data_IF_805606072526
#
_entry.id   IF_805606072526
#
_cell.length_a   1.000
_cell.length_b   1.000
_cell.length_c   1.000
_cell.angle_alpha   90.00
_cell.angle_beta   90.00
_cell.angle_gamma   90.00
#
_symmetry.space_group_name_H-M   'P 1'
#
loop_
_entity.id
_entity.type
_entity.pdbx_description
1 polymer ?
#
# COMPACT_ATOMS: atom_id res chain seq x y z
N UNK A 1 -30.62 30.14 -6.07
CA UNK A 1 -29.54 30.09 -4.53
C UNK A 1 -30.63 29.24 -3.57
N UNK A 2 -29.59 28.15 -3.53
CA UNK A 2 -30.09 27.16 -2.39
C UNK A 2 -28.74 26.67 -2.30
N UNK A 3 -28.27 27.46 -0.75
CA UNK A 3 -27.09 26.48 -0.11
C UNK A 3 -27.08 25.36 0.52
N UNK A 4 -26.58 24.73 0.53
CA UNK A 4 -26.72 23.33 0.95
C UNK A 4 -25.84 23.09 2.20
N UNK A 5 -26.51 23.30 3.61
CA UNK A 5 -25.50 23.23 4.88
C UNK A 5 -25.04 21.72 5.21
N UNK A 6 -23.80 21.48 5.26
CA UNK A 6 -22.90 19.98 5.71
C UNK A 6 -23.57 20.51 6.95
N UNK A 7 -23.78 19.60 7.59
CA UNK A 7 -23.95 19.30 9.46
C UNK A 7 -23.33 18.57 10.09
N UNK A 8 -22.31 18.92 10.79
CA UNK A 8 -21.28 18.23 11.50
C UNK A 8 -22.00 17.15 12.65
N UNK A 9 -22.07 15.83 12.79
CA UNK A 9 -22.56 15.53 13.88
C UNK A 9 -21.34 15.39 14.64
N UNK A 10 -21.78 16.09 16.14
CA UNK A 10 -20.57 15.84 17.48
C UNK A 10 -21.67 15.01 18.34
N UNK A 11 -21.41 13.93 18.59
CA UNK A 11 -22.38 13.14 19.50
C UNK A 11 -21.56 13.45 21.22
N UNK A 12 -21.97 14.32 21.85
CA UNK A 12 -21.53 13.92 23.27
C UNK A 12 -22.29 12.63 23.77
N UNK A 13 -20.82 12.27 24.59
CA UNK A 13 -21.07 10.75 25.48
C UNK A 13 -21.58 11.60 26.79
N UNK A 14 -23.16 10.65 27.29
CA UNK A 14 -23.37 11.06 28.74
C UNK A 14 -23.63 9.72 29.55
N UNK A 15 -22.79 9.31 30.89
CA UNK A 15 -23.03 8.17 31.31
C UNK A 15 -23.84 8.03 32.20
N UNK A 16 -24.42 7.26 32.29
CA UNK A 16 -25.74 7.53 33.26
C UNK A 16 -26.12 5.66 32.99
N UNK A 17 -25.87 4.62 34.28
CA UNK A 17 -26.75 3.40 34.52
C UNK A 17 -26.53 2.32 33.81
N UNK A 18 -26.38 1.28 34.23
CA UNK A 18 -26.86 -0.06 34.59
C UNK A 18 -28.08 0.04 33.53
N UNK A 19 -28.30 -0.75 32.77
CA UNK A 19 -29.71 -1.52 32.43
C UNK A 19 -29.52 -2.74 30.11
N UNK A 20 -30.28 -3.53 30.71
CA UNK A 20 -29.93 -4.58 29.55
C UNK A 20 -29.22 -3.87 28.10
N UNK A 21 -28.60 -4.49 27.64
CA UNK A 21 -27.61 -4.27 26.12
C UNK A 21 -28.43 -4.83 25.20
N UNK A 22 -29.16 -4.50 24.34
CA UNK A 22 -30.55 -4.93 22.96
C UNK A 22 -28.57 -5.26 22.10
N UNK A 23 -28.17 -5.47 21.24
CA UNK A 23 -27.54 -5.67 20.30
C UNK A 23 -28.15 -4.92 19.18
N UNK A 24 -28.36 -3.92 19.02
CA UNK A 24 -28.47 -2.87 17.74
C UNK A 24 -27.58 -2.96 16.76
N UNK A 25 -27.85 -3.97 15.82
CA UNK A 25 -26.70 -3.74 14.89
C UNK A 25 -26.81 -1.92 14.06
N UNK A 26 -25.90 -1.23 14.26
CA UNK A 26 -26.15 -0.11 13.44
C UNK A 26 -25.67 -0.66 12.13
N UNK A 27 -26.65 0.21 11.14
CA UNK A 27 -26.13 -0.17 9.84
C UNK A 27 -24.56 0.64 9.35
N UNK A 28 -24.03 -0.10 9.23
CA UNK A 28 -22.52 0.38 8.53
C UNK A 28 -23.23 1.17 7.48
N UNK A 29 -22.69 2.55 7.44
CA UNK A 29 -23.39 3.56 6.09
C UNK A 29 -22.20 3.17 5.26
N UNK A 30 -22.28 1.86 4.44
CA UNK A 30 -21.54 1.65 3.52
C UNK A 30 -22.24 2.25 1.89
N UNK A 31 -22.29 3.88 1.99
CA UNK A 31 -22.57 4.39 0.32
C UNK A 31 -21.02 3.63 -0.62
N UNK A 32 -21.68 2.47 -1.66
CA UNK A 32 -20.83 2.00 -3.01
C UNK A 32 -20.39 3.53 -3.63
N UNK A 33 -19.15 3.97 -2.87
CA UNK A 33 -18.65 5.07 -3.57
C UNK A 33 -18.20 4.14 -5.21
N UNK A 34 -19.32 4.84 -6.23
CA UNK A 34 -18.55 4.72 -7.59
C UNK A 34 -17.95 5.29 -7.73
N UNK A 35 -16.26 4.54 -7.97
CA UNK A 35 -15.02 5.58 -8.40
C UNK A 35 -14.67 5.30 -9.73
N UNK A 36 -15.46 4.52 -10.60
CA UNK A 36 -15.32 4.64 -12.10
C UNK A 36 -14.73 5.48 -12.98
N UNK A 37 -15.15 6.82 -12.77
CA UNK A 37 -14.61 7.87 -13.32
C UNK A 37 -13.03 8.30 -13.22
N UNK A 38 -12.81 8.20 -11.77
CA UNK A 38 -11.52 8.46 -11.20
C UNK A 38 -10.56 7.62 -11.00
N UNK A 39 -11.09 6.13 -11.70
CA UNK A 39 -9.46 5.36 -11.98
C UNK A 39 -8.90 5.82 -12.79
N UNK A 40 -7.82 5.52 -13.01
CA UNK A 40 -6.62 5.95 -13.94
C UNK A 40 -6.23 4.64 -14.51
N UNK A 41 -6.01 3.52 -13.66
CA UNK A 41 -4.98 2.30 -13.96
C UNK A 41 -5.65 1.56 -12.81
N UNK A 42 -5.83 -0.01 -13.32
CA UNK A 42 -5.81 -1.27 -12.00
C UNK A 42 -5.36 -2.17 -12.68
N UNK A 43 -4.75 -3.18 -11.80
CA UNK A 43 -4.30 -4.72 -11.86
C UNK A 43 -4.96 -5.59 -10.96
N UNK A 44 -5.68 -6.73 -12.09
CA UNK A 44 -6.20 -7.42 -10.97
C UNK A 44 -6.08 -8.85 -11.84
N UNK A 45 -5.10 -9.05 -12.54
CA UNK A 45 -4.38 -10.25 -12.49
C UNK A 45 -5.21 -11.12 -13.61
N UNK A 46 -6.36 -11.19 -13.05
CA UNK A 46 -7.74 -11.97 -13.69
C UNK A 46 -7.04 -12.44 -15.44
N UNK A 47 -6.20 -11.93 -15.99
CA UNK A 47 -5.71 -12.22 -17.55
C UNK A 47 -4.79 -13.34 -17.31
N UNK A 48 -4.63 -14.00 -16.41
CA UNK A 48 -3.77 -14.72 -15.82
C UNK A 48 -1.72 -14.50 -16.28
N UNK A 49 -2.08 -13.13 -16.06
CA UNK A 49 -0.65 -12.24 -16.69
C UNK A 49 -0.12 -11.15 -16.07
N UNK A 50 0.81 -10.59 -16.49
CA UNK A 50 1.55 -9.14 -16.13
C UNK A 50 1.13 -8.20 -16.78
N UNK A 51 0.22 -8.25 -17.62
CA UNK A 51 0.05 -7.39 -18.71
C UNK A 51 -0.18 -6.05 -18.77
N UNK A 52 -1.08 -5.88 -17.57
CA UNK A 52 -1.69 -4.54 -16.76
C UNK A 52 -0.60 -4.06 -16.50
N UNK A 53 0.31 -4.58 -15.85
CA UNK A 53 1.18 -3.75 -15.16
C UNK A 53 2.09 -3.61 -16.55
N UNK A 54 3.01 -4.61 -17.39
CA UNK A 54 4.07 -4.38 -18.09
C UNK A 54 3.71 -3.87 -19.46
N UNK A 55 2.67 -3.72 -19.82
CA UNK A 55 2.03 -2.80 -21.07
C UNK A 55 1.94 -1.45 -20.51
N UNK A 56 2.05 -1.07 -19.32
CA UNK A 56 1.53 0.21 -19.09
C UNK A 56 2.76 0.87 -19.02
N UNK A 57 3.31 2.38 -19.37
CA UNK A 57 4.57 2.87 -19.90
C UNK A 57 5.10 2.94 -18.39
N UNK A 58 6.70 2.47 -18.86
CA UNK A 58 7.66 2.27 -17.84
C UNK A 58 7.22 1.02 -16.66
N UNK A 59 6.23 -0.01 -17.03
CA UNK A 59 6.20 -0.80 -16.43
C UNK A 59 6.89 -2.18 -16.30
N UNK A 60 6.97 -2.78 -14.97
CA UNK A 60 7.55 -3.99 -15.06
C UNK A 60 7.27 -4.94 -13.77
N UNK A 61 7.51 -5.94 -13.99
CA UNK A 61 7.55 -7.23 -13.03
C UNK A 61 8.18 -8.04 -13.13
N UNK A 62 8.81 -8.82 -11.46
CA UNK A 62 10.05 -10.13 -11.99
C UNK A 62 10.65 -9.60 -10.64
N UNK A 63 11.57 -10.71 -10.75
CA UNK A 63 12.28 -10.88 -9.29
C UNK A 63 13.79 -10.21 -9.82
N UNK A 64 14.28 -9.17 -8.63
CA UNK A 64 15.81 -8.90 -9.18
C UNK A 64 16.56 -9.65 -8.41
N UNK A 65 16.44 -10.62 -7.35
CA UNK A 65 17.16 -12.10 -6.91
C UNK A 65 17.35 -13.01 -7.66
N UNK A 66 17.99 -14.05 -7.38
CA UNK A 66 17.79 -15.40 -8.00
C UNK A 66 16.86 -16.04 -7.25
N UNK A 67 16.51 -15.88 -6.13
CA UNK A 67 15.88 -16.86 -5.24
C UNK A 67 13.90 -16.07 -5.28
N UNK A 68 14.15 -14.18 -5.82
CA UNK A 68 12.83 -14.37 -5.86
C UNK A 68 11.43 -14.76 -6.84
N UNK A 69 10.74 -14.86 -7.13
CA UNK A 69 9.79 -15.08 -8.31
C UNK A 69 8.34 -14.38 -8.20
N UNK A 70 7.84 -13.71 -9.41
CA UNK A 70 6.21 -13.47 -9.15
C UNK A 70 5.95 -14.46 -10.57
N UNK A 71 4.48 -14.32 -9.95
CA UNK A 71 3.69 -15.68 -10.56
C UNK A 71 2.15 -15.06 -10.08
N UNK A 72 1.13 -15.14 -11.14
CA UNK A 72 -0.42 -15.10 -11.44
C UNK A 72 -0.86 -16.78 -10.53
N UNK A 73 -1.56 -16.53 -9.53
CA UNK A 73 -1.64 -17.46 -8.80
C UNK A 73 -2.79 -17.60 -8.38
N UNK A 74 -3.75 -18.72 -8.85
CA UNK A 74 -5.83 -18.91 -7.50
C UNK A 74 -5.38 -19.25 -6.10
N UNK A 75 -4.44 -19.63 -5.70
CA UNK A 75 -4.14 -20.02 -4.40
C UNK A 75 -5.26 -19.24 -3.28
N UNK A 76 -4.93 -17.97 -2.93
CA UNK A 76 -6.23 -16.81 -2.56
C UNK A 76 -6.28 -15.40 -3.58
N UNK A 77 -7.15 -15.10 -3.97
CA UNK A 77 -7.24 -13.87 -4.86
C UNK A 77 -8.41 -12.99 -3.75
N UNK A 78 -7.90 -11.54 -3.89
CA UNK A 78 -9.16 -10.80 -3.34
C UNK A 78 -10.52 -10.64 -3.86
N UNK A 79 -10.41 -10.42 -4.94
CA UNK A 79 -11.49 -10.26 -5.85
C UNK A 79 -11.46 -11.40 -7.33
N UNK A 80 -12.23 -11.80 -7.21
CA UNK A 80 -11.77 -12.46 -8.94
C UNK A 80 -11.49 -13.72 -8.67
N UNK A 81 -10.60 -14.68 -9.66
CA UNK A 81 -9.87 -16.01 -9.00
C UNK A 81 -8.53 -15.84 -9.15
N UNK A 82 -7.38 -14.65 -9.20
CA UNK A 82 -6.71 -14.93 -9.71
C UNK A 82 -5.77 -13.48 -8.95
N UNK A 83 -4.53 -13.51 -8.09
CA UNK A 83 -3.87 -13.01 -8.12
C UNK A 83 -2.35 -13.12 -8.08
N UNK A 84 -1.39 -11.67 -7.95
CA UNK A 84 0.07 -11.57 -7.81
C UNK A 84 0.35 -12.57 -6.63
N UNK A 85 1.33 -13.21 -7.10
CA UNK A 85 2.15 -14.06 -5.79
C UNK A 85 3.77 -13.57 -5.86
N UNK A 86 3.86 -13.24 -4.87
CA UNK A 86 5.57 -12.70 -4.60
C UNK A 86 5.81 -13.38 -3.58
N UNK A 87 7.37 -14.11 -4.36
CA UNK A 87 8.12 -15.17 -3.37
C UNK A 87 9.93 -14.32 -3.38
N UNK A 88 9.61 -14.63 -2.34
CA UNK A 88 11.23 -14.15 -1.92
C UNK A 88 12.18 -14.77 -1.02
N UNK A 89 13.29 -14.88 -0.78
CA UNK A 89 13.91 -16.40 0.21
C UNK A 89 14.83 -15.27 0.75
N UNK A 90 15.23 -14.88 1.99
CA UNK A 90 15.76 -13.99 2.21
C UNK A 90 16.21 -14.04 3.67
N UNK A 91 17.66 -15.36 3.59
CA UNK A 91 18.13 -15.87 4.88
C UNK A 91 19.25 -14.49 4.98
N UNK A 92 19.63 -14.91 6.44
CA UNK A 92 20.23 -13.73 7.17
C UNK A 92 21.74 -13.65 6.34
N UNK A 93 22.26 -12.24 6.15
CA UNK A 93 23.31 -12.30 5.19
C UNK A 93 23.66 -12.27 4.19
N UNK A 94 22.41 -13.02 3.69
CA UNK A 94 22.41 -12.64 1.56
C UNK A 94 22.55 -11.15 1.36
N UNK A 95 22.05 -10.41 1.88
CA UNK A 95 21.23 -9.14 1.84
C UNK A 95 20.02 -9.05 0.56
N UNK A 96 19.49 -7.91 0.65
CA UNK A 96 18.34 -7.55 -0.45
C UNK A 96 17.64 -8.62 -1.33
N UNK A 97 16.81 -9.13 -0.67
CA UNK A 97 15.73 -10.36 -2.20
C UNK A 97 14.89 -9.22 -2.58
N UNK A 98 14.71 -9.21 -4.07
CA UNK A 98 13.02 -8.57 -4.14
C UNK A 98 12.46 -9.28 -5.45
N UNK A 99 10.90 -9.22 -5.06
CA UNK A 99 9.84 -9.84 -5.89
C UNK A 99 8.68 -8.45 -6.21
N UNK A 100 8.52 -8.46 -7.18
CA UNK A 100 7.64 -7.34 -7.04
C UNK A 100 6.89 -6.58 -8.89
N UNK A 101 6.46 -5.87 -8.81
CA UNK A 101 5.71 -4.78 -10.03
C UNK A 101 6.08 -3.13 -9.84
N UNK A 102 6.53 -2.84 -10.72
CA UNK A 102 6.44 -1.18 -10.91
C UNK A 102 5.97 -0.71 -11.63
N UNK A 103 5.19 0.96 -11.51
CA UNK A 103 5.26 1.76 -12.52
C UNK A 103 6.11 3.17 -12.33
N UNK A 104 6.52 3.16 -13.95
CA UNK A 104 7.67 4.45 -13.80
C UNK A 104 7.24 5.32 -14.83
N UNK A 105 6.05 5.91 -15.23
CA UNK A 105 5.76 6.24 -16.67
C UNK A 105 4.56 6.87 -16.34
N UNK A 106 3.97 7.65 -16.94
CA UNK A 106 2.26 8.29 -16.45
C UNK A 106 1.81 8.40 -15.20
N UNK A 107 2.93 8.62 -14.21
CA UNK A 107 2.24 8.72 -13.16
C UNK A 107 1.82 10.27 -12.61
N UNK A 108 0.21 10.42 -12.41
CA UNK A 108 -0.08 11.96 -11.92
C UNK A 108 0.94 12.48 -10.77
N UNK A 109 0.91 14.03 -10.91
CA UNK A 109 1.89 15.24 -9.87
C UNK A 109 1.23 14.77 -8.97
N UNK A 110 -0.11 14.05 -8.48
CA UNK A 110 -1.10 13.76 -6.97
C UNK A 110 -2.29 12.82 -7.91
N UNK A 111 -1.47 11.95 -6.78
CA UNK A 111 -3.40 10.89 -6.89
C UNK A 111 -3.01 9.79 -5.28
N UNK A 112 -3.85 8.88 -5.81
CA UNK A 112 -3.97 8.20 -4.64
C UNK A 112 -3.65 6.95 -5.34
N UNK A 113 -2.95 5.69 -4.61
CA UNK A 113 -2.53 4.49 -5.37
C UNK A 113 -2.55 3.46 -3.72
N UNK A 114 -2.96 2.16 -4.48
CA UNK A 114 -4.00 1.33 -3.68
C UNK A 114 -3.46 -0.14 -3.89
N UNK A 115 -3.30 -0.80 -3.33
CA UNK A 115 -2.85 -2.24 -3.30
C UNK A 115 -3.52 -2.79 -2.20
N UNK A 116 -4.21 -4.10 -1.94
CA UNK A 116 -4.76 -5.27 -1.66
C UNK A 116 -3.77 -6.43 -1.17
N UNK A 117 -3.40 -6.87 0.34
CA UNK A 117 -2.34 -7.55 0.09
C UNK A 117 -3.31 -8.56 1.25
N UNK A 118 -1.89 -10.10 0.92
CA UNK A 118 -2.23 -10.90 1.81
C UNK A 118 -1.25 -11.47 2.15
N UNK A 119 -1.21 -11.83 3.63
CA UNK A 119 0.08 -12.56 4.04
C UNK A 119 -0.42 -13.88 4.57
N UNK A 120 0.07 -14.82 3.99
CA UNK A 120 -0.62 -16.59 4.17
C UNK A 120 0.39 -16.71 5.55
N UNK A 121 0.91 -16.30 6.13
CA UNK A 121 1.82 -17.22 7.41
C UNK A 121 2.93 -15.35 8.36
N UNK A 122 2.51 -15.76 9.56
CA UNK A 122 3.31 -15.03 10.57
C UNK A 122 5.08 -15.22 10.04
N UNK A 123 5.56 -13.72 9.61
CA UNK A 123 7.44 -13.93 9.76
C UNK A 123 7.72 -13.10 10.56
N UNK A 124 9.27 -13.17 11.32
CA UNK A 124 10.09 -12.63 11.63
C UNK A 124 10.71 -11.59 10.89
N UNK A 125 10.92 -10.19 10.98
CA UNK A 125 11.54 -9.73 10.16
C UNK A 125 12.51 -9.21 10.70
N UNK A 126 14.01 -9.79 10.85
CA UNK A 126 15.06 -9.12 11.74
C UNK A 126 16.04 -7.63 10.77
N UNK A 127 15.85 -7.20 9.55
CA UNK A 127 16.08 -6.03 9.30
C UNK A 127 14.92 -5.40 8.53
N UNK A 128 14.87 -5.80 7.84
CA UNK A 128 13.46 -5.15 6.90
C UNK A 128 12.50 -5.73 6.23
N UNK A 129 11.21 -5.64 5.56
CA UNK A 129 10.33 -6.48 4.48
C UNK A 129 9.41 -5.01 4.05
N UNK A 130 9.97 -4.56 3.13
CA UNK A 130 9.15 -3.76 1.98
C UNK A 130 8.07 -4.15 1.33
N UNK A 131 6.96 -3.35 1.73
CA UNK A 131 6.00 -4.15 0.32
C UNK A 131 5.01 -3.07 -0.50
N UNK A 132 5.50 -1.46 -0.22
CA UNK A 132 5.00 -0.70 -0.59
C UNK A 132 5.89 0.30 -1.05
N UNK A 133 6.02 0.91 -1.65
CA UNK A 133 7.46 1.89 -1.93
C UNK A 133 7.00 3.29 -3.31
N UNK A 134 7.86 4.28 -2.86
CA UNK A 134 7.59 5.64 -3.75
C UNK A 134 9.07 5.86 -4.11
N UNK A 135 9.84 5.65 -5.19
CA UNK A 135 11.39 6.30 -5.83
C UNK A 135 11.46 7.53 -6.68
N UNK A 136 11.95 8.00 -6.65
CA UNK A 136 12.74 9.00 -7.18
C UNK A 136 13.32 8.59 -8.69
N UNK A 137 13.02 9.26 -10.05
CA UNK A 137 13.75 9.37 -11.08
C UNK A 137 14.13 10.66 -11.76
N UNK A 138 15.74 10.65 -11.45
CA UNK A 138 16.01 11.84 -12.28
C UNK A 138 15.58 12.15 -13.78
N UNK A 139 16.31 11.03 -14.65
CA UNK A 139 15.97 10.62 -15.75
C UNK A 139 15.41 9.36 -15.66
N UNK A 140 14.30 9.29 -16.61
CA UNK A 140 13.57 7.90 -17.18
C UNK A 140 14.29 6.45 -16.91
N UNK A 141 14.86 6.70 -17.93
CA UNK A 141 15.75 5.53 -18.35
C UNK A 141 17.32 5.63 -17.87
N UNK A 142 17.73 5.64 -16.57
CA UNK A 142 18.68 6.04 -16.19
C UNK A 142 18.71 5.79 -14.58
N UNK A 143 19.14 4.10 -14.69
CA UNK A 143 19.01 3.75 -13.35
C UNK A 143 20.33 4.46 -11.96
N UNK A 144 20.90 5.41 -12.45
CA UNK A 144 21.84 5.63 -11.59
C UNK A 144 21.50 7.08 -11.18
N UNK A 145 20.07 7.78 -11.53
CA UNK A 145 19.45 9.04 -11.42
C UNK A 145 18.16 8.32 -10.09
N UNK A 146 17.97 7.31 -9.96
CA UNK A 146 17.57 6.35 -8.96
C UNK A 146 17.65 6.74 -7.18
N UNK A 147 16.48 6.73 -6.71
CA UNK A 147 16.45 7.12 -5.05
C UNK A 147 15.23 7.19 -5.16
N UNK A 148 15.67 6.02 -3.12
CA UNK A 148 14.98 5.88 -2.43
C UNK A 148 13.74 7.04 -1.90
N UNK A 149 12.33 7.30 -2.00
CA UNK A 149 11.69 7.64 -1.50
C UNK A 149 11.29 7.84 0.40
N UNK A 150 9.96 6.50 0.06
CA UNK A 150 9.33 6.60 0.52
C UNK A 150 9.32 5.18 0.97
N UNK A 151 9.48 3.71 2.12
CA UNK A 151 9.22 2.60 2.34
C UNK A 151 8.27 2.21 3.10
N UNK A 152 6.74 1.57 2.88
CA UNK A 152 6.13 0.69 3.56
C UNK A 152 6.38 -0.09 3.84
N UNK A 153 6.86 -0.46 5.24
CA UNK A 153 7.66 -2.17 5.61
C UNK A 153 6.58 -2.53 6.32
N UNK A 154 6.91 -3.97 6.79
CA UNK A 154 6.42 -5.12 7.56
C UNK A 154 7.39 -5.06 8.54
N UNK A 155 6.96 -5.55 9.94
CA UNK A 155 7.88 -5.49 10.68
C UNK A 155 7.28 -6.46 12.08
N UNK A 156 8.10 -6.12 13.28
CA UNK A 156 7.21 -6.93 14.72
C UNK A 156 7.65 -6.12 15.49
N UNK A 157 6.05 -6.05 16.30
CA UNK A 157 5.80 -5.49 17.72
C UNK A 157 7.00 -6.82 18.68
N UNK A 158 6.96 -6.20 19.99
CA UNK A 158 8.07 -7.06 20.81
C UNK A 158 7.06 -8.33 21.28
N UNK A 159 5.62 -7.96 21.15
CA UNK A 159 4.91 -9.12 20.99
C UNK A 159 4.97 -10.18 19.46
N UNK A 160 5.99 -10.24 18.87
CA UNK A 160 5.38 -10.71 17.69
C UNK A 160 5.24 -10.56 17.15
N UNK A 161 3.75 -9.78 17.03
CA UNK A 161 2.76 -9.34 16.11
C UNK A 161 3.79 -8.76 14.48
N UNK A 162 3.26 -8.70 13.56
CA UNK A 162 3.22 -7.96 12.30
C UNK A 162 2.73 -6.82 12.23
N UNK A 163 3.61 -5.86 12.35
CA UNK A 163 3.42 -4.36 12.01
C UNK A 163 3.67 -4.15 11.02
N UNK A 164 3.05 -2.78 10.46
CA UNK A 164 2.91 -2.01 9.57
C UNK A 164 4.06 -0.58 10.00
N UNK A 165 5.14 0.09 9.14
CA UNK A 165 6.13 1.41 9.68
C UNK A 165 6.23 1.75 8.60
N UNK A 166 6.61 3.30 8.28
CA UNK A 166 6.34 3.69 7.13
C UNK A 166 8.40 4.32 7.77
N UNK A 167 9.45 4.06 6.73
CA UNK A 167 10.69 4.72 6.41
C UNK A 167 10.73 6.01 5.41
N UNK A 168 10.64 7.22 6.19
CA UNK A 168 11.30 8.36 5.17
C UNK A 168 12.75 7.96 4.89
N UNK A 169 13.32 7.92 3.51
CA UNK A 169 14.83 8.09 2.63
C UNK A 169 15.27 9.30 2.76
N UNK A 170 14.20 10.62 2.93
CA UNK A 170 14.68 11.71 2.47
C UNK A 170 15.46 12.02 4.31
N UNK A 171 15.08 12.04 5.16
CA UNK A 171 15.68 12.00 6.60
C UNK A 171 16.21 10.73 7.19
N UNK A 172 16.33 9.90 6.73
CA UNK A 172 16.29 8.55 7.41
C UNK A 172 16.07 8.10 8.06
N UNK A 173 14.80 8.16 8.38
CA UNK A 173 14.03 7.82 9.71
C UNK A 173 13.09 7.23 9.28
N UNK A 174 12.61 6.33 10.93
CA UNK A 174 11.19 5.64 10.79
C UNK A 174 10.44 6.53 10.64
N UNK A 175 9.40 7.07 10.26
CA UNK A 175 8.05 8.06 10.82
C UNK A 175 6.64 7.25 11.60
N UNK A 176 6.88 7.73 12.79
CA UNK A 176 5.41 6.93 13.64
C UNK A 176 4.22 7.37 13.23
N UNK A 177 3.51 6.24 12.71
CA UNK A 177 2.18 5.81 12.67
C UNK A 177 1.32 6.43 13.63
N UNK A 178 -0.15 7.43 13.37
CA UNK A 178 -0.87 8.09 13.92
C UNK A 178 -1.85 6.96 15.02
N UNK A 179 -1.64 5.65 14.24
CA UNK A 179 -1.94 4.41 15.09
C UNK A 179 -1.44 4.04 15.89
N UNK A 180 -1.25 3.65 17.24
CA UNK A 180 -0.20 3.14 18.16
C UNK A 180 -1.16 1.48 17.62
N UNK A 181 -0.11 0.89 17.75
CA UNK A 181 -0.06 -0.49 17.57
C UNK A 181 -1.03 -1.46 16.47
N UNK A 182 -0.84 -0.56 15.15
CA UNK A 182 -0.97 -1.26 13.99
C UNK A 182 -0.96 -2.60 13.93
N UNK A 183 -1.43 -3.66 14.12
CA UNK A 183 -1.39 -4.92 13.81
C UNK A 183 -2.15 -5.09 12.50
N UNK A 184 -1.21 -5.68 11.38
CA UNK A 184 -1.18 -6.57 10.45
C UNK A 184 -2.00 -7.59 10.40
N UNK A 185 -3.11 -8.09 9.84
CA UNK A 185 -3.73 -9.80 10.00
C UNK A 185 -2.66 -10.39 8.98
N UNK A 186 -2.72 -11.62 9.36
CA UNK A 186 -2.03 -12.94 8.81
C UNK A 186 -3.09 -13.71 8.38
N UNK A 187 -3.07 -14.46 7.40
CA UNK A 187 -4.46 -14.85 6.61
C UNK A 187 -5.48 -14.21 6.41
N UNK A 188 -5.49 -12.88 5.98
CA UNK A 188 -6.20 -12.33 5.80
C UNK A 188 -6.29 -11.15 5.22
N UNK A 189 -6.64 -10.61 4.09
CA UNK A 189 -6.48 -9.44 3.13
C UNK A 189 -6.88 -8.20 3.77
N UNK A 190 -5.79 -7.36 3.01
CA UNK A 190 -5.80 -6.17 3.86
C UNK A 190 -5.53 -5.34 2.88
N UNK A 191 -6.11 -3.81 2.98
CA UNK A 191 -5.48 -2.51 2.44
C UNK A 191 -4.47 -1.88 2.64
N UNK A 192 -3.84 -1.52 2.17
CA UNK A 192 -3.17 -0.05 2.07
C UNK A 192 -3.26 0.94 0.74
N UNK A 193 -3.54 2.27 1.33
CA UNK A 193 -3.51 3.08 0.47
C UNK A 193 -2.63 4.55 0.30
N UNK A 194 -2.37 4.71 -0.32
CA UNK A 194 -1.65 5.98 -0.05
C UNK A 194 -1.80 7.27 -0.80
N UNK A 195 -1.87 8.72 -0.33
CA UNK A 195 -1.79 9.55 -1.16
C UNK A 195 -0.85 10.08 -1.24
N UNK A 196 -0.32 10.66 -2.99
CA UNK A 196 1.09 11.03 -2.72
C UNK A 196 0.98 12.47 -3.92
N UNK A 197 1.26 13.41 -3.44
CA UNK A 197 1.74 14.63 -3.99
C UNK A 197 2.76 14.92 -4.33
N UNK A 198 3.40 14.70 -5.87
CA UNK A 198 4.92 15.18 -6.09
C UNK A 198 5.07 16.81 -6.02
N UNK A 199 5.99 16.43 -5.12
CA UNK A 199 6.45 18.36 -5.20
C UNK A 199 8.13 18.06 -4.54
N UNK A 200 8.80 19.06 -4.92
CA UNK A 200 10.27 19.54 -4.65
C UNK A 200 10.65 20.75 -3.73
N UNK A 201 9.52 21.13 -3.11
CA UNK A 201 8.73 22.40 -2.09
C UNK A 201 7.79 22.21 -1.16
N UNK A 202 7.76 22.70 -0.34
CA UNK A 202 6.70 22.09 0.81
C UNK A 202 5.45 22.11 0.51
N UNK A 203 4.81 22.03 -0.86
CA UNK A 203 3.55 21.40 -1.58
C UNK A 203 3.55 19.85 -1.51
N UNK A 204 4.27 19.61 -1.42
CA UNK A 204 4.36 18.12 -1.29
C UNK A 204 3.20 17.75 -0.13
N UNK A 205 3.16 16.68 -0.35
CA UNK A 205 1.72 15.66 0.70
C UNK A 205 1.84 13.92 0.56
N UNK A 206 2.33 13.30 1.48
CA UNK A 206 2.09 11.87 1.76
C UNK A 206 0.85 11.46 2.85
N UNK A 207 0.04 10.99 2.51
CA UNK A 207 -1.25 10.65 3.83
C UNK A 207 -1.28 9.17 3.28
N UNK A 208 -1.52 8.24 4.57
CA UNK A 208 -1.70 6.62 4.05
C UNK A 208 -3.01 6.45 5.02
N UNK A 209 -3.61 4.80 4.53
CA UNK A 209 -4.54 4.16 5.15
C UNK A 209 -4.38 3.17 5.05
N UNK A 210 -4.65 2.38 6.41
CA UNK A 210 -4.84 1.04 6.46
C UNK A 210 -6.13 0.31 6.44
N UNK A 211 -6.49 -0.26 5.54
CA UNK A 211 -7.93 -0.95 5.75
C UNK A 211 -8.97 0.47 6.09
N UNK A 212 -8.38 1.47 4.92
CA UNK A 212 -9.61 2.69 4.81
C UNK A 212 -9.24 3.37 6.08
N UNK A 213 -8.85 3.29 7.82
CA UNK A 213 -8.09 4.19 8.57
C UNK A 213 -6.63 5.01 8.34
N UNK A 214 -6.90 6.21 8.37
CA UNK A 214 -5.77 7.30 8.57
C UNK A 214 -4.88 6.79 9.36
N UNK A 215 -3.56 6.40 8.98
CA UNK A 215 -2.34 5.99 9.94
C UNK A 215 -0.80 6.92 9.41
N UNK A 216 -1.39 7.45 8.66
CA UNK A 216 -0.08 8.89 8.35
C UNK A 216 -0.89 10.19 7.38
N UNK A 217 -0.60 10.95 7.73
CA UNK A 217 -0.38 12.30 7.19
C UNK A 217 0.26 13.15 7.39
N UNK A 218 1.30 13.91 6.48
CA UNK A 218 2.60 14.55 6.09
C UNK A 218 2.05 15.29 5.20
N UNK A 219 1.60 16.20 5.66
CA UNK A 219 1.71 17.95 4.76
C UNK A 219 2.62 19.14 4.54
N UNK A 220 2.86 19.95 3.46
CA UNK A 220 4.08 20.61 3.95
C UNK A 220 5.35 20.26 3.67
N UNK A 221 5.77 18.79 3.12
CA UNK A 221 6.76 18.55 2.82
C UNK A 221 7.41 18.47 1.30
N UNK A 222 8.54 18.85 1.32
CA UNK A 222 9.37 18.04 0.08
C UNK A 222 8.82 17.00 -0.54
N UNK A 223 8.17 16.35 -1.24
CA UNK A 223 8.23 14.81 -1.68
C UNK A 223 9.28 14.22 -1.99
N UNK A 224 9.88 15.32 -3.11
CA UNK A 224 10.47 14.35 -4.31
C UNK A 224 11.36 15.28 -4.48
N UNK A 225 12.55 15.57 -5.12
CA UNK A 225 13.70 16.83 -6.06
C UNK A 225 13.29 16.48 -7.35
N UNK A 226 12.93 15.38 -7.36
CA UNK A 226 12.47 15.51 -9.02
C UNK A 226 11.05 15.25 -8.95
N UNK A 227 10.52 15.36 -10.69
CA UNK A 227 9.52 15.31 -11.57
C UNK A 227 8.66 13.51 -11.54
N UNK A 228 9.71 13.63 -11.50
CA UNK A 228 9.33 11.74 -12.13
C UNK A 228 9.47 10.99 -10.43
N UNK A 229 8.53 9.68 -10.42
CA UNK A 229 8.24 9.47 -9.91
C UNK A 229 8.29 7.86 -9.74
N UNK A 230 8.69 6.69 -9.26
CA UNK A 230 7.91 5.21 -9.46
C UNK A 230 7.03 4.77 -8.49
N UNK A 231 6.69 4.34 -8.69
CA UNK A 231 5.26 3.21 -7.56
C UNK A 231 5.84 1.66 -7.73
N UNK A 232 6.17 0.91 -6.43
CA UNK A 232 6.21 -0.43 -6.68
C UNK A 232 5.64 -1.24 -5.34
N UNK A 233 5.03 -2.20 -6.10
CA UNK A 233 4.15 -3.08 -5.05
C UNK A 233 4.99 -4.02 -5.23
N UNK A 234 5.85 -4.61 -3.66
CA UNK A 234 6.87 -5.42 -4.07
C UNK A 234 6.91 -6.59 -2.61
N UNK A 235 7.70 -7.13 -2.51
CA UNK A 235 7.97 -8.02 -1.49
C UNK A 235 10.20 -7.68 -1.36
N UNK A 236 10.34 -6.94 -1.06
CA UNK A 236 11.88 -6.36 -0.82
C UNK A 236 12.35 -6.66 0.53
N UNK A 237 12.99 -7.56 0.87
CA UNK A 237 13.25 -7.98 2.50
C UNK A 237 14.46 -8.59 2.24
N UNK A 238 15.27 -8.34 3.71
CA UNK A 238 16.72 -8.70 4.28
C UNK A 238 16.31 -9.27 5.43
N UNK A 239 16.66 -10.64 5.78
CA UNK A 239 17.03 -11.23 7.07
C UNK A 239 15.48 -11.96 7.72
N UNK A 240 14.97 -12.74 6.89
CA UNK A 240 13.71 -13.40 7.55
C UNK A 240 13.42 -14.59 7.92
N UNK A 241 12.57 -14.73 9.01
CA UNK A 241 12.60 -16.26 9.60
C UNK A 241 11.05 -16.52 9.56
N UNK A 242 10.57 -17.42 9.23
CA UNK A 242 11.19 -18.45 8.28
C UNK A 242 12.00 -17.32 7.01
N UNK A 243 13.07 -18.04 6.02
CA UNK A 243 13.46 -17.66 5.29
C UNK A 243 12.79 -17.23 3.97
N UNK A 244 12.27 -18.15 3.95
CA UNK A 244 11.04 -18.13 2.41
C UNK A 244 9.90 -16.92 3.14
N UNK A 245 9.45 -16.21 2.15
CA UNK A 245 8.17 -15.26 2.34
C UNK A 245 7.49 -15.03 1.28
N UNK A 246 6.03 -15.69 1.57
CA UNK A 246 5.13 -15.35 0.36
C UNK A 246 4.11 -13.86 0.42
N UNK A 247 4.25 -13.28 -0.28
CA UNK A 247 3.05 -12.12 0.02
C UNK A 247 2.19 -12.14 -1.31
N UNK A 248 1.17 -11.90 -1.52
CA UNK A 248 -0.43 -11.99 -2.60
C UNK A 248 -0.73 -10.99 -2.59
N UNK A 249 -0.81 -10.09 -3.71
CA UNK A 249 -1.01 -9.33 -3.96
C UNK A 249 -2.38 -8.86 -4.88
N UNK A 250 -3.19 -8.00 -4.67
CA UNK A 250 -4.38 -7.75 -5.72
C UNK A 250 -4.84 -6.80 -5.83
N UNK A 251 -6.28 -6.30 -6.78
CA UNK A 251 -6.84 -5.49 -6.76
C UNK A 251 -5.85 -3.66 -6.90
N UNK A 252 -4.80 -3.60 -7.23
CA UNK A 252 -3.98 -2.77 -7.53
C UNK A 252 -4.47 -1.35 -8.41
N UNK A 253 -4.59 0.24 -7.50
CA UNK A 253 -4.99 0.83 -8.30
C UNK A 253 -4.57 2.19 -8.48
N UNK A 254 -5.03 2.92 -9.07
CA UNK A 254 -4.17 4.63 -9.08
C UNK A 254 -5.74 4.99 -9.62
N UNK A 255 -5.38 6.17 -8.90
CA UNK A 255 -6.72 6.81 -9.34
C UNK A 255 -6.50 8.44 -8.06
N UNK A 256 -7.83 9.56 -9.11
CA UNK A 256 -7.89 10.83 -8.76
C UNK A 256 -8.52 11.05 -7.12
N UNK A 257 -8.65 9.79 -6.89
CA UNK A 257 -9.93 9.75 -5.59
C UNK A 257 -9.24 8.33 -4.47
N UNK A 258 -9.65 8.77 -3.30
CA UNK A 258 -9.73 7.26 -2.37
C UNK A 258 -10.81 6.07 -3.30
N UNK A 259 -10.10 4.95 -3.22
CA UNK A 259 -10.62 3.84 -3.31
C UNK A 259 -11.27 3.33 -2.51
N UNK A 260 -10.53 3.05 -1.39
CA UNK A 260 -10.96 2.60 0.61
C UNK A 260 -11.11 1.37 0.22
N UNK A 261 -11.42 0.42 1.48
CA UNK A 261 -12.01 -1.01 1.25
C UNK A 261 -13.22 -1.35 0.82
N UNK A 262 -13.95 -0.09 0.78
CA UNK A 262 -15.08 -0.61 0.21
C UNK A 262 -15.53 -0.06 -1.32
N UNK A 263 -14.67 0.58 -1.67
CA UNK A 263 -14.59 0.90 -3.14
C UNK A 263 -14.38 -0.29 -4.33
N UNK A 264 -15.50 0.03 -5.46
CA UNK A 264 -15.64 -0.85 -6.39
C UNK A 264 -14.64 -0.30 -7.44
N UNK A 265 -13.78 -1.00 -7.63
CA UNK A 265 -12.82 -0.56 -8.82
C UNK A 265 -13.70 -1.43 -10.17
N UNK A 266 -14.02 -0.49 -10.89
CA UNK A 266 -14.95 -0.53 -12.18
C UNK A 266 -14.33 -1.92 -12.99
N UNK A 267 -15.75 -2.73 -12.99
CA UNK A 267 -15.86 -3.61 -14.42
C UNK A 267 -15.19 -3.66 -15.72
#
# INVERSE_FOLDING_TARGET
MTRSSARSCWSRVLVVGAGLVAAGCLPACGGNIDVGSDVLWTARFEGGSFDEWINAPGGWAGASSATGSVAVSGEHAHAGLLAAKLLVEAPSGAGPQSAGMSRRGDLPAEGYYSAWYYLPQMVHVGEYWVIFKFRRRAVVDDPSSEGELFDLGLGNDANGEMTLHLFDHRVSAIVPLQVAELVVPVGVWFQVEAYYRNASDSTGALAVWFDGEAVLDLEGVATSPTSWIEWDVLSLASDLTPTGATLLVDDCAMSRRRVGPGGRIGD
#
